data_IF_875475993628
#
_entry.id   IF_875475993628
#
_cell.length_a   1.000
_cell.length_b   1.000
_cell.length_c   1.000
_cell.angle_alpha   90.00
_cell.angle_beta   90.00
_cell.angle_gamma   90.00
#
_symmetry.space_group_name_H-M   'P 1'
#
loop_
_entity.id
_entity.type
_entity.pdbx_description
1 polymer ?
#
# COMPACT_ATOMS: atom_id res chain seq x y z
N UNK A 1 -16.51 6.73 12.43
CA UNK A 1 -15.06 6.42 11.28
C UNK A 1 -14.71 5.28 11.21
N UNK A 2 -14.94 4.23 10.38
CA UNK A 2 -14.77 2.50 10.51
C UNK A 2 -13.44 2.07 10.22
N UNK A 3 -13.50 2.22 8.40
CA UNK A 3 -12.39 1.88 7.88
C UNK A 3 -11.89 3.26 6.83
N UNK A 4 -10.50 3.38 7.52
CA UNK A 4 -9.52 3.85 6.35
C UNK A 4 -8.66 3.12 5.39
N UNK A 5 -8.65 3.71 4.32
CA UNK A 5 -7.77 3.19 3.26
C UNK A 5 -6.98 3.90 2.22
N UNK A 6 -5.78 3.78 3.07
CA UNK A 6 -4.82 5.21 2.40
C UNK A 6 -4.06 4.47 1.07
N UNK A 7 -4.70 4.65 -0.27
CA UNK A 7 -4.26 3.98 -1.09
C UNK A 7 -3.62 4.86 -2.43
N UNK A 8 -3.80 6.20 -2.10
CA UNK A 8 -3.38 6.60 -3.36
C UNK A 8 -1.36 6.87 -3.37
N UNK A 9 -1.31 6.46 -4.68
CA UNK A 9 0.42 6.52 -4.90
C UNK A 9 0.59 6.75 -6.17
N UNK A 10 2.06 7.08 -6.67
CA UNK A 10 2.76 7.06 -7.87
C UNK A 10 4.05 6.51 -7.69
N UNK A 11 4.47 6.74 -9.09
CA UNK A 11 5.67 5.70 -9.53
C UNK A 11 6.42 6.50 -10.55
N UNK A 12 7.92 6.87 -9.90
CA UNK A 12 8.76 6.99 -10.75
C UNK A 12 9.91 6.29 -11.11
N UNK A 13 10.59 5.85 -12.35
CA UNK A 13 11.35 4.62 -12.40
C UNK A 13 12.57 5.27 -13.52
N UNK A 14 13.61 5.54 -12.32
CA UNK A 14 14.85 6.22 -12.91
C UNK A 14 16.06 5.82 -12.49
N UNK A 15 16.73 5.51 -13.09
CA UNK A 15 18.48 5.35 -12.53
C UNK A 15 19.02 6.51 -11.40
N UNK A 16 19.44 5.99 -10.09
CA UNK A 16 19.47 6.90 -8.71
C UNK A 16 20.63 8.18 -9.89
N UNK A 17 20.76 8.54 -10.66
CA UNK A 17 21.96 9.33 -11.20
C UNK A 17 21.13 10.52 -12.39
N UNK A 18 19.91 9.86 -12.35
CA UNK A 18 18.90 10.82 -13.56
C UNK A 18 18.07 11.00 -12.55
N UNK A 19 17.72 10.34 -11.36
CA UNK A 19 16.44 10.84 -10.57
C UNK A 19 16.40 12.51 -9.93
N UNK A 20 15.55 13.29 -10.56
CA UNK A 20 15.48 14.30 -9.82
C UNK A 20 14.98 14.81 -8.53
N UNK A 21 15.74 15.43 -7.66
CA UNK A 21 14.93 15.94 -6.69
C UNK A 21 13.18 15.99 -6.34
N UNK A 22 13.09 16.81 -7.46
CA UNK A 22 11.57 16.72 -7.62
C UNK A 22 10.55 15.42 -7.79
N UNK A 23 11.07 14.18 -8.45
CA UNK A 23 10.87 12.82 -8.77
C UNK A 23 10.73 12.04 -7.53
N UNK A 24 11.68 12.65 -6.52
CA UNK A 24 11.87 11.57 -5.16
C UNK A 24 11.11 12.52 -4.15
N UNK A 25 10.67 13.85 -4.30
CA UNK A 25 9.91 14.02 -3.29
C UNK A 25 8.48 13.98 -3.26
N UNK A 26 7.79 14.20 -4.73
CA UNK A 26 6.87 13.67 -5.39
C UNK A 26 6.54 12.32 -4.96
N UNK A 27 7.11 10.86 -5.28
CA UNK A 27 6.90 9.83 -4.25
C UNK A 27 7.17 9.55 -3.11
N UNK A 28 7.96 10.75 -2.45
CA UNK A 28 8.14 10.46 -1.09
C UNK A 28 6.75 11.26 -0.30
N UNK A 29 6.66 12.19 -0.94
CA UNK A 29 5.08 13.13 -0.11
C UNK A 29 4.26 12.44 -0.61
N UNK A 30 3.88 12.24 -2.02
CA UNK A 30 2.34 11.10 -2.33
C UNK A 30 2.45 9.71 -1.56
N UNK A 31 3.38 8.96 -1.31
CA UNK A 31 3.39 7.32 -1.00
C UNK A 31 3.33 7.16 0.54
N UNK A 32 4.53 8.42 0.82
CA UNK A 32 5.03 7.95 2.19
C UNK A 32 4.58 9.09 3.44
N UNK A 33 4.41 10.20 3.17
CA UNK A 33 3.78 11.23 3.87
C UNK A 33 2.54 11.67 3.99
N UNK A 34 1.93 11.29 2.15
CA UNK A 34 0.58 10.94 2.44
C UNK A 34 -0.40 9.61 3.31
N UNK A 35 0.27 8.74 3.29
CA UNK A 35 -0.21 7.82 3.99
C UNK A 35 -0.29 8.22 5.40
N UNK A 36 0.72 8.76 6.16
CA UNK A 36 1.48 9.26 7.75
C UNK A 36 0.46 10.50 7.75
N UNK A 37 -0.20 11.44 6.73
CA UNK A 37 -1.11 12.69 7.19
C UNK A 37 -2.17 11.51 6.81
N UNK A 38 -2.99 10.98 6.34
CA UNK A 38 -4.19 10.36 6.19
C UNK A 38 -4.30 9.57 8.11
N UNK A 39 -3.59 9.01 8.45
CA UNK A 39 -3.71 7.94 9.74
C UNK A 39 -3.54 9.15 10.15
N UNK A 40 -2.63 10.03 10.69
CA UNK A 40 -2.80 11.30 11.86
C UNK A 40 -4.12 11.98 11.75
N UNK A 41 -4.95 12.51 10.66
CA UNK A 41 -5.95 12.84 10.28
C UNK A 41 -7.29 12.14 10.88
N UNK A 42 -7.28 10.47 10.98
CA UNK A 42 -8.09 9.77 10.75
C UNK A 42 -8.02 8.77 12.31
N UNK A 43 -7.13 8.90 13.26
CA UNK A 43 -6.90 8.20 14.16
C UNK A 43 -7.93 8.34 15.26
N UNK A 44 -7.97 9.67 15.92
CA UNK A 44 -8.71 10.03 16.65
C UNK A 44 -10.78 9.47 16.63
N UNK A 45 -11.16 9.53 15.00
CA UNK A 45 -12.18 8.71 14.98
C UNK A 45 -11.60 7.24 14.85
N UNK A 46 -11.32 6.66 14.53
CA UNK A 46 -10.72 5.42 14.50
C UNK A 46 -10.84 4.72 16.31
N UNK A 47 -9.89 5.92 16.85
CA UNK A 47 -10.31 5.14 18.43
C UNK A 47 -11.52 4.84 19.11
N UNK A 48 -12.59 5.88 18.53
CA UNK A 48 -13.76 5.74 18.72
C UNK A 48 -14.68 4.38 18.28
N UNK A 49 -14.09 3.87 17.12
CA UNK A 49 -14.91 3.43 16.94
C UNK A 49 -14.21 1.65 16.67
N UNK A 50 -13.07 1.58 17.30
CA UNK A 50 -12.04 0.62 17.52
C UNK A 50 -11.62 0.10 16.00
N UNK A 51 -12.07 1.00 14.94
CA UNK A 51 -11.78 0.98 13.61
C UNK A 51 -10.62 0.18 13.18
N UNK A 52 -10.46 -0.11 11.82
CA UNK A 52 -9.43 -0.59 10.62
C UNK A 52 -8.77 0.38 9.98
N UNK A 53 -7.78 0.62 10.04
CA UNK A 53 -6.83 1.56 8.67
C UNK A 53 -5.61 0.31 7.86
N UNK A 54 -5.94 0.48 6.68
CA UNK A 54 -5.25 -0.06 5.52
C UNK A 54 -4.50 1.06 4.92
N UNK A 55 -2.80 0.40 4.40
CA UNK A 55 -2.26 0.69 3.72
C UNK A 55 -2.35 0.34 2.62
N UNK A 56 -1.83 0.83 0.91
CA UNK A 56 -1.39 -0.03 0.05
C UNK A 56 -0.14 0.21 -0.09
N UNK A 57 0.56 -0.36 0.19
CA UNK A 57 2.24 -0.23 -0.27
C UNK A 57 2.16 -1.30 -1.49
N UNK A 58 3.20 -2.02 -1.46
CA UNK A 58 3.33 -2.75 -2.96
C UNK A 58 4.85 -3.65 -2.16
N UNK A 59 4.74 -5.07 -3.62
CA UNK A 59 5.95 -6.36 -3.57
C UNK A 59 7.42 -4.87 -3.35
N UNK A 60 7.27 -4.15 -4.00
CA UNK A 60 8.51 -3.15 -4.11
C UNK A 60 8.73 -2.38 -2.54
N UNK A 61 7.89 -3.32 -1.09
CA UNK A 61 8.10 -2.37 -0.05
C UNK A 61 8.92 -3.53 0.56
N UNK A 62 9.27 -4.82 -0.13
CA UNK A 62 10.31 -5.94 0.50
C UNK A 62 11.58 -6.72 -0.81
N UNK A 63 11.20 -5.79 -2.48
CA UNK A 63 11.70 -6.71 -3.43
C UNK A 63 12.23 -5.03 -3.88
N UNK A 64 13.71 -5.42 -4.59
CA UNK A 64 14.80 -4.31 -5.18
C UNK A 64 14.19 -4.60 -6.88
N UNK A 65 14.39 -3.34 -7.40
CA UNK A 65 14.26 -3.80 -8.79
C UNK A 65 15.19 -2.77 -9.45
N UNK A 66 15.51 -2.81 -10.50
CA UNK A 66 16.43 -1.63 -11.73
C UNK A 66 15.31 -0.22 -11.25
N UNK A 67 16.34 0.69 -11.77
CA UNK A 67 15.48 2.04 -12.05
C UNK A 67 14.56 2.46 -10.59
N UNK A 68 14.04 1.78 -9.69
CA UNK A 68 13.19 1.49 -8.44
C UNK A 68 13.53 1.91 -7.18
N UNK A 69 14.36 2.51 -7.22
CA UNK A 69 15.61 3.34 -5.88
C UNK A 69 14.44 4.52 -4.66
N UNK A 70 14.01 5.39 -5.84
CA UNK A 70 12.83 6.29 -5.10
C UNK A 70 11.36 5.58 -5.11
N UNK A 71 11.15 4.78 -5.67
CA UNK A 71 9.96 3.70 -5.48
C UNK A 71 9.85 2.71 -4.64
N UNK A 72 11.06 2.22 -4.11
CA UNK A 72 11.09 1.29 -3.22
C UNK A 72 11.50 1.79 -1.90
N UNK A 73 12.37 3.28 -1.56
CA UNK A 73 12.17 3.74 -0.53
C UNK A 73 11.01 4.45 -0.06
N UNK A 74 10.04 4.67 -0.78
CA UNK A 74 8.51 4.81 -0.15
C UNK A 74 7.98 4.17 0.52
N UNK A 75 7.68 2.62 -0.17
CA UNK A 75 6.99 1.66 -0.34
C UNK A 75 7.64 0.67 0.81
N UNK A 76 8.70 0.60 0.98
CA UNK A 76 9.48 0.26 2.09
C UNK A 76 9.10 1.14 3.35
N UNK A 77 8.98 2.58 3.01
CA UNK A 77 8.90 3.48 3.87
C UNK A 77 7.71 3.30 4.62
N UNK A 78 6.76 2.66 3.58
CA UNK A 78 4.78 2.47 4.30
C UNK A 78 4.93 1.45 4.91
N UNK A 79 5.81 0.50 4.39
CA UNK A 79 5.82 -1.05 4.88
C UNK A 79 6.13 -0.87 6.76
N UNK A 80 7.30 -0.17 6.88
CA UNK A 80 7.26 0.39 7.94
C UNK A 80 7.14 1.14 9.25
N UNK A 81 6.65 1.98 8.53
CA UNK A 81 5.16 2.93 9.06
C UNK A 81 4.58 2.48 9.14
N UNK A 82 3.62 1.92 8.69
CA UNK A 82 2.63 0.97 8.76
C UNK A 82 2.28 -0.55 10.00
N UNK A 83 3.80 -0.78 9.90
CA UNK A 83 3.67 -2.18 10.74
C UNK A 83 4.16 -1.59 12.63
N UNK A 84 4.81 -0.06 12.12
CA UNK A 84 5.21 0.38 13.70
C UNK A 84 3.76 0.75 14.34
N UNK A 85 2.96 1.57 13.17
CA UNK A 85 1.82 2.35 13.47
C UNK A 85 0.94 1.42 14.25
N UNK A 86 0.91 0.00 13.83
CA UNK A 86 0.64 -1.06 13.91
C UNK A 86 0.50 -1.30 15.58
N UNK A 87 1.58 -1.36 16.31
CA UNK A 87 2.00 -1.72 17.53
C UNK A 87 1.44 -0.64 18.56
N UNK A 88 1.40 0.74 18.21
CA UNK A 88 1.45 1.64 18.77
C UNK A 88 -0.06 1.68 19.10
N UNK A 89 -1.00 1.71 17.63
CA UNK A 89 -2.31 2.02 17.94
C UNK A 89 -2.87 0.23 18.49
N UNK A 90 -2.79 -0.55 18.36
CA UNK A 90 -3.64 -1.84 19.41
C UNK A 90 -3.82 -1.54 20.45
N UNK A 91 -3.44 -0.79 21.17
CA UNK A 91 -4.15 -0.39 22.88
C UNK A 91 -4.82 0.67 23.01
N UNK A 92 -5.57 0.87 21.83
CA UNK A 92 -7.02 1.34 20.91
C UNK A 92 -7.74 0.30 20.52
N UNK A 93 -7.58 -0.97 20.32
CA UNK A 93 -8.19 -1.80 19.59
C UNK A 93 -8.40 -1.34 17.96
N UNK A 94 -7.24 -0.42 17.95
CA UNK A 94 -7.43 -0.29 16.11
C UNK A 94 -6.69 -1.12 15.55
N UNK A 95 -6.87 -1.83 13.99
CA UNK A 95 -6.55 -2.46 13.71
C UNK A 95 -5.58 -1.89 12.32
N UNK A 96 -4.47 -2.37 11.85
CA UNK A 96 -3.28 -1.66 10.98
C UNK A 96 -3.16 -2.66 10.44
N UNK A 97 -3.14 -2.79 8.86
CA UNK A 97 -2.66 -3.95 8.09
C UNK A 97 -1.73 -3.19 6.70
N UNK A 98 -0.94 -3.72 6.22
CA UNK A 98 -0.32 -3.62 4.96
C UNK A 98 -0.83 -4.24 3.54
N UNK A 99 -1.24 -3.87 2.58
CA UNK A 99 -1.41 -4.79 1.49
C UNK A 99 -0.43 -4.91 0.48
N UNK A 100 0.47 -5.18 0.07
CA UNK A 100 1.77 -5.15 -0.91
C UNK A 100 1.23 -6.05 -2.05
N UNK A 101 0.72 -5.20 -3.34
CA UNK A 101 0.30 -6.00 -4.60
C UNK A 101 2.07 -6.20 -5.33
N UNK A 102 1.30 -7.14 -6.07
CA UNK A 102 2.15 -7.24 -7.31
C UNK A 102 2.10 -6.42 -8.22
N UNK A 103 2.14 -7.23 -9.80
CA UNK A 103 1.27 -6.27 -10.99
C UNK A 103 -0.09 -6.53 -11.04
N UNK A 104 -0.70 -4.98 -10.76
CA UNK A 104 -1.76 -4.83 -10.94
C UNK A 104 -2.12 -4.18 -12.17
N UNK A 105 -3.53 -4.31 -12.84
CA UNK A 105 -4.08 -3.58 -14.37
C UNK A 105 -4.88 -2.57 -13.95
N UNK A 106 -4.06 -1.51 -14.11
CA UNK A 106 -4.42 -0.30 -13.41
C UNK A 106 -3.91 1.18 -14.46
N UNK A 107 -4.48 2.09 -14.73
CA UNK A 107 -3.33 3.25 -15.40
C UNK A 107 -2.22 4.05 -14.34
N UNK A 108 -1.62 3.08 -13.16
CA UNK A 108 -0.50 3.31 -12.65
C UNK A 108 0.38 3.77 -13.67
N UNK A 109 1.67 4.61 -13.39
CA UNK A 109 2.41 5.21 -14.20
C UNK A 109 1.97 5.18 -15.60
N UNK A 110 1.03 5.81 -16.04
CA UNK A 110 0.86 5.46 -17.18
C UNK A 110 0.55 4.37 -18.20
N UNK A 111 0.17 3.33 -17.52
CA UNK A 111 -0.17 2.11 -18.67
C UNK A 111 -1.62 2.17 -18.52
N UNK A 112 -2.31 1.79 -19.67
CA UNK A 112 -4.07 1.49 -19.86
C UNK A 112 -4.26 0.37 -20.03
N UNK A 113 -5.23 -0.01 -19.13
CA UNK A 113 -5.04 -1.89 -18.69
C UNK A 113 -6.00 -2.33 -20.24
N UNK A 114 -5.64 -3.30 -20.98
CA UNK A 114 -5.80 -4.03 -21.67
C UNK A 114 -6.07 -5.43 -21.28
N UNK A 115 -6.80 -6.22 -22.58
CA UNK A 115 -7.17 -7.71 -22.42
C UNK A 115 -5.62 -8.43 -22.03
N UNK A 116 -4.42 -7.73 -22.41
CA UNK A 116 -3.44 -8.82 -22.59
C UNK A 116 -3.09 -8.85 -20.89
N UNK A 117 -3.51 -7.63 -19.83
CA UNK A 117 -3.10 -7.72 -18.55
C UNK A 117 -4.03 -8.56 -17.59
N UNK A 118 -4.89 -9.75 -18.57
CA UNK A 118 -5.58 -10.48 -17.85
C UNK A 118 -4.73 -11.34 -17.01
N UNK A 119 -3.64 -11.60 -17.15
CA UNK A 119 -2.74 -12.25 -16.25
C UNK A 119 -2.13 -11.51 -15.21
N UNK A 120 -2.67 -10.23 -14.78
CA UNK A 120 -2.53 -9.73 -13.58
C UNK A 120 -3.30 -9.47 -12.30
N UNK A 121 -2.84 -9.02 -11.76
CA UNK A 121 -4.33 -8.83 -10.08
C UNK A 121 -5.09 -7.75 -10.72
N UNK A 122 -6.39 -7.92 -11.03
CA UNK A 122 -7.09 -6.61 -10.94
C UNK A 122 -7.77 -5.80 -9.89
N UNK A 123 -8.28 -4.80 -10.26
CA UNK A 123 -8.71 -3.86 -9.00
C UNK A 123 -9.32 -4.58 -8.20
N UNK A 124 -10.82 -5.18 -8.68
CA UNK A 124 -11.71 -6.09 -8.01
C UNK A 124 -10.94 -7.20 -6.79
N UNK A 125 -10.08 -8.09 -7.20
CA UNK A 125 -9.69 -8.64 -7.00
C UNK A 125 -8.86 -8.34 -5.55
N UNK A 126 -8.23 -7.14 -5.49
CA UNK A 126 -7.48 -6.33 -4.16
C UNK A 126 -8.91 -5.60 -3.18
N UNK A 127 -10.04 -5.26 -4.09
CA UNK A 127 -11.21 -4.77 -3.05
C UNK A 127 -12.04 -5.96 -2.48
N UNK A 128 -12.27 -7.19 -3.09
CA UNK A 128 -12.30 -8.41 -2.19
C UNK A 128 -11.50 -8.76 -1.24
N UNK A 129 -9.97 -8.81 -1.71
CA UNK A 129 -9.40 -9.05 -0.36
C UNK A 129 -9.37 -8.26 1.12
N UNK A 130 -9.85 -6.76 0.78
CA UNK A 130 -10.55 -5.84 1.82
C UNK A 130 -11.25 -5.88 2.40
N UNK A 131 -12.66 -6.35 1.64
CA UNK A 131 -13.45 -6.66 2.28
C UNK A 131 -13.50 -8.07 3.62
N UNK A 132 -12.78 -9.12 2.51
CA UNK A 132 -12.60 -10.33 3.30
C UNK A 132 -12.13 -10.04 4.86
N UNK A 133 -10.84 -9.50 4.46
CA UNK A 133 -9.89 -8.64 5.98
C UNK A 133 -10.78 -7.95 7.11
N UNK A 134 -11.95 -7.43 6.53
CA UNK A 134 -12.80 -6.68 7.26
C UNK A 134 -13.86 -7.80 8.06
N UNK A 135 -14.24 -8.61 6.98
CA UNK A 135 -14.71 -9.53 7.98
C UNK A 135 -14.31 -10.81 8.50
N UNK A 136 -12.78 -10.64 9.26
CA UNK A 136 -12.26 -11.71 9.64
C UNK A 136 -12.44 -11.89 11.37
N UNK A 137 -12.43 -12.78 11.60
CA UNK A 137 -12.74 -12.72 13.22
C UNK A 137 -11.28 -11.83 14.03
N UNK A 138 -12.19 -10.61 14.90
CA UNK A 138 -11.17 -9.44 15.26
C UNK A 138 -10.02 -9.78 16.07
N UNK A 139 -10.30 -11.15 16.78
CA UNK A 139 -8.82 -11.81 17.24
C UNK A 139 -7.82 -11.99 16.54
N UNK A 140 -7.98 -12.10 14.82
CA UNK A 140 -6.99 -12.10 13.73
C UNK A 140 -6.98 -10.76 13.59
N UNK A 141 -5.46 -10.59 13.15
CA UNK A 141 -4.99 -9.61 12.17
C UNK A 141 -4.03 -9.95 11.58
N UNK A 142 -4.28 -9.91 10.23
CA UNK A 142 -3.79 -9.71 8.65
C UNK A 142 -2.74 -9.09 8.68
N UNK A 143 -1.59 -8.48 9.19
CA UNK A 143 -1.06 -7.30 9.33
C UNK A 143 -0.17 -7.03 8.49
N UNK A 144 0.49 -7.78 7.68
CA UNK A 144 0.84 -7.58 6.15
C UNK A 144 0.95 -8.31 5.15
N UNK A 145 -0.05 -8.30 4.14
CA UNK A 145 -0.16 -9.43 2.85
C UNK A 145 0.48 -8.87 1.66
N UNK A 146 1.04 -10.00 1.17
CA UNK A 146 1.62 -9.82 -0.30
C UNK A 146 0.40 -10.58 -1.28
N UNK A 147 0.39 -10.03 -2.61
CA UNK A 147 -0.40 -10.94 -3.27
C UNK A 147 0.14 -10.47 -4.54
N UNK A 148 0.37 -11.72 -5.59
CA UNK A 148 1.07 -11.73 -6.39
C UNK A 148 -0.29 -12.27 -7.77
N UNK A 149 0.46 -12.07 -8.83
CA UNK A 149 -0.59 -12.46 -9.62
C UNK A 149 0.16 -14.39 -9.61
N UNK A 150 -1.21 -15.09 -9.92
CA UNK A 150 -0.82 -16.35 -10.00
C UNK A 150 -0.02 -17.41 -10.58
N UNK A 151 -0.26 -16.83 -11.53
CA UNK A 151 0.89 -17.26 -13.11
C UNK A 151 2.00 -15.99 -13.73
N UNK A 152 3.29 -16.06 -13.81
CA UNK A 152 3.73 -15.17 -13.91
C UNK A 152 3.71 -14.92 -15.61
N UNK A 153 4.13 -13.77 -16.00
CA UNK A 153 4.19 -13.15 -17.94
C UNK A 153 4.93 -14.48 -18.07
N UNK A 154 4.81 -15.25 -19.25
CA UNK A 154 5.69 -16.01 -20.23
C UNK A 154 6.84 -14.92 -21.02
#
# INVERSE_FOLDING_TARGET
LDYVIANAGLGIFKPVDEMSLEDWNDMIDTNLTGVFHTMKASVDELKKSEGYFISISSLAGANFFEKGSGYNASKFGVVGFTQAAMIDLRKYNIKVSTIMPGSVSTYFNGNEPSDEDSWKIQPEDLGELVVDIFKMNPRALPSKIEIRPSKPTS
#
